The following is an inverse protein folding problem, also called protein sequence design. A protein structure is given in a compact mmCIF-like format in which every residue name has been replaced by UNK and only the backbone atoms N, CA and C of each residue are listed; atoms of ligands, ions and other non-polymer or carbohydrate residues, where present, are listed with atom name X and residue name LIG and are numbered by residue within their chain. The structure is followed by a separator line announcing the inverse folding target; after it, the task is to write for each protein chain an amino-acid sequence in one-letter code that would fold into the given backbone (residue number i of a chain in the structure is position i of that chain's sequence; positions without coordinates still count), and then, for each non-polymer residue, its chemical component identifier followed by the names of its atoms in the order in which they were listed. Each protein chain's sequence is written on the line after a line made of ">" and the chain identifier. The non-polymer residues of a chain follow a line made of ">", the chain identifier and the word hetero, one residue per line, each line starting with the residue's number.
data_IF_182201580832
#
_entry.id   IF_182201580832
#
_cell.length_a   1.000
_cell.length_b   1.000
_cell.length_c   1.000
_cell.angle_alpha   90.00
_cell.angle_beta   90.00
_cell.angle_gamma   90.00
#
_symmetry.space_group_name_H-M   'P 1'
#
loop_
_entity.id
_entity.type
_entity.pdbx_description
1 polymer ?
#
# COMPACT_ATOMS: atom_id res chain seq x y z
N UNK A 1 -10.60 -2.61 14.65
CA UNK A 1 -8.76 -2.50 15.25
C UNK A 1 -8.82 -1.01 14.68
N UNK A 2 -7.60 -0.81 14.90
CA UNK A 2 -7.32 0.95 14.95
C UNK A 2 -7.00 1.33 13.09
N UNK A 3 -7.21 0.35 12.32
CA UNK A 3 -6.91 0.66 10.99
C UNK A 3 -8.59 0.43 10.60
N UNK A 4 -9.44 0.07 10.63
CA UNK A 4 -11.04 -0.33 10.31
C UNK A 4 -11.77 1.12 10.81
N UNK A 5 -11.50 1.46 11.89
CA UNK A 5 -11.60 2.95 12.27
C UNK A 5 -10.76 4.00 11.55
N UNK A 6 -9.98 3.80 11.30
CA UNK A 6 -9.35 4.95 10.02
C UNK A 6 -10.13 5.11 9.05
N UNK A 7 -10.60 4.29 8.42
CA UNK A 7 -10.86 4.03 7.03
C UNK A 7 -12.43 3.26 6.94
N UNK A 8 -12.98 4.34 8.13
CA UNK A 8 -14.63 3.76 8.09
C UNK A 8 -15.39 2.31 6.87
N UNK A 9 -14.26 1.02 6.99
CA UNK A 9 -15.25 0.43 6.52
C UNK A 9 -15.59 -0.84 7.14
N UNK A 10 -16.63 -1.50 6.56
CA UNK A 10 -16.59 -2.94 7.27
C UNK A 10 -15.79 -3.88 7.10
N UNK A 11 -15.42 -4.48 8.45
CA UNK A 11 -14.32 -5.66 8.94
C UNK A 11 -14.64 -6.48 7.60
N UNK A 12 -15.17 -7.00 7.27
CA UNK A 12 -15.18 -8.16 5.93
C UNK A 12 -15.16 -7.61 5.11
N UNK A 13 -15.42 -6.34 4.04
CA UNK A 13 -14.38 -5.59 3.74
C UNK A 13 -13.19 -5.19 3.39
N UNK A 14 -13.04 -5.12 4.42
CA UNK A 14 -11.37 -4.70 4.92
C UNK A 14 -10.67 -5.90 5.26
N UNK A 15 -10.84 -6.88 5.66
CA UNK A 15 -10.41 -8.26 5.34
C UNK A 15 -10.02 -8.67 4.06
N UNK A 16 -11.28 -8.47 2.87
CA UNK A 16 -10.87 -8.96 1.80
C UNK A 16 -10.03 -8.34 1.08
N UNK A 17 -10.15 -7.27 1.47
CA UNK A 17 -9.06 -5.65 0.33
C UNK A 17 -7.72 -6.34 0.94
N UNK A 18 -7.43 -6.37 2.27
CA UNK A 18 -5.85 -6.88 3.11
C UNK A 18 -5.43 -8.27 2.53
N UNK A 19 -6.37 -9.46 2.36
CA UNK A 19 -6.24 -10.73 1.55
C UNK A 19 -5.49 -10.51 -0.12
N UNK A 20 -6.26 -9.56 -0.72
CA UNK A 20 -6.00 -9.48 -2.02
C UNK A 20 -4.66 -8.43 -2.22
N UNK A 21 -4.37 -7.28 -0.98
CA UNK A 21 -2.99 -6.71 -1.36
C UNK A 21 -1.56 -7.75 -0.45
N UNK A 22 -1.98 -8.61 0.09
CA UNK A 22 -1.07 -9.71 0.94
C UNK A 22 -0.85 -10.49 -0.35
N UNK A 23 -2.20 -10.77 -1.05
CA UNK A 23 -1.90 -11.92 -2.28
C UNK A 23 -0.92 -11.14 -3.49
N UNK A 24 -0.74 -9.88 -3.43
CA UNK A 24 -0.17 -9.07 -4.28
C UNK A 24 0.89 -8.95 -4.42
N UNK A 25 2.00 -9.24 -2.75
CA UNK A 25 2.79 -8.70 -2.22
C UNK A 25 3.34 -7.31 -1.74
N UNK A 26 1.97 -6.43 -1.75
CA UNK A 26 2.17 -4.94 -1.31
C UNK A 26 1.78 -4.91 -0.14
N UNK A 27 1.39 -5.65 1.09
CA UNK A 27 1.48 -5.81 2.08
C UNK A 27 2.13 -6.92 2.67
N UNK A 28 2.69 -6.90 3.39
CA UNK A 28 2.49 -7.90 4.73
C UNK A 28 2.15 -7.65 5.60
N UNK A 29 1.67 -9.10 6.96
CA UNK A 29 0.78 -8.41 7.97
C UNK A 29 1.90 -9.81 9.11
N UNK A 30 2.16 -9.67 9.80
CA UNK A 30 2.98 -10.31 11.14
C UNK A 30 1.51 -9.97 12.30
N UNK A 31 1.61 -11.21 13.12
CA UNK A 31 0.56 -11.37 14.44
C UNK A 31 1.57 -11.31 15.23
N UNK A 32 1.65 -10.16 15.94
CA UNK A 32 2.12 -9.61 17.27
C UNK A 32 1.17 -10.27 18.70
N UNK A 33 1.67 -11.20 19.13
CA UNK A 33 -0.04 -11.92 20.10
C UNK A 33 -1.41 -11.60 19.65
N UNK A 34 -2.08 -10.56 20.33
CA UNK A 34 -3.27 -10.46 19.72
C UNK A 34 -3.65 -9.70 18.35
N UNK A 35 -2.76 -9.05 18.30
CA UNK A 35 -2.82 -7.69 17.03
C UNK A 35 -1.74 -8.53 15.84
N UNK A 36 -2.63 -7.89 14.81
CA UNK A 36 -2.52 -8.07 13.31
C UNK A 36 -1.78 -6.71 12.85
N UNK A 37 -0.47 -6.99 12.66
CA UNK A 37 0.19 -5.75 12.35
C UNK A 37 0.48 -6.00 10.78
N UNK A 38 -0.45 -4.60 10.28
CA UNK A 38 0.04 -4.83 8.95
C UNK A 38 0.93 -3.70 8.12
N UNK A 39 1.60 -4.01 7.47
CA UNK A 39 2.94 -3.30 6.89
C UNK A 39 2.87 -3.21 5.17
N UNK A 40 2.98 -2.08 4.73
CA UNK A 40 3.19 -2.02 3.19
C UNK A 40 3.96 -2.45 3.43
N UNK A 41 4.99 -2.96 2.33
CA UNK A 41 6.05 -3.51 1.67
C UNK A 41 6.52 -2.66 0.25
N UNK A 42 6.64 -1.52 0.39
CA UNK A 42 7.40 -0.40 0.08
C UNK A 42 8.16 -0.68 -1.58
N UNK A 43 9.11 -2.06 -1.65
CA UNK A 43 9.42 -2.18 -2.31
C UNK A 43 8.83 -2.60 -3.69
N UNK A 44 8.06 -3.48 -3.51
CA UNK A 44 6.93 -3.68 -4.40
C UNK A 44 6.17 -2.65 -4.78
N UNK A 45 5.56 -1.81 -3.89
CA UNK A 45 4.78 -0.32 -4.36
C UNK A 45 5.66 0.67 -5.07
N UNK A 46 7.13 0.49 -4.91
CA UNK A 46 7.84 1.49 -5.98
C UNK A 46 8.52 0.67 -7.13
N UNK A 47 8.27 -0.43 -7.37
CA UNK A 47 8.54 -1.30 -8.22
C UNK A 47 7.20 -1.06 -9.09
N UNK A 48 6.04 -1.41 -8.94
CA UNK A 48 4.54 -1.34 -9.35
C UNK A 48 4.20 0.22 -10.01
N UNK A 49 4.79 0.70 -9.22
CA UNK A 49 4.84 2.81 -9.66
C UNK A 49 5.71 2.82 -10.70
N UNK A 50 7.00 2.39 -10.80
CA UNK A 50 7.95 2.69 -11.67
C UNK A 50 7.73 1.93 -13.34
N UNK A 51 7.16 0.71 -12.84
CA UNK A 51 6.34 -0.34 -14.08
C UNK A 51 5.64 0.55 -14.64
N UNK A 52 4.14 1.25 -13.87
CA UNK A 52 2.95 2.02 -14.33
C UNK A 52 3.46 3.29 -14.91
N UNK A 53 4.38 3.93 -14.35
CA UNK A 53 4.97 5.16 -15.05
C UNK A 53 5.82 4.83 -16.58
N UNK A 54 6.95 3.33 -16.61
CA UNK A 54 7.25 3.35 -17.61
C UNK A 54 6.45 2.83 -18.91
N UNK A 55 5.17 2.13 -18.54
CA UNK A 55 3.83 1.97 -19.46
C UNK A 55 2.94 2.86 -19.87
N UNK A 56 2.85 3.77 -18.92
CA UNK A 56 1.69 4.54 -19.29
C UNK A 56 2.47 5.74 -19.55
N UNK A 57 3.72 6.30 -19.97
CA UNK A 57 4.23 6.73 -20.65
C UNK A 57 4.74 6.78 -21.94
N UNK A 58 4.52 5.34 -22.22
CA UNK A 58 5.51 4.27 -23.57
C UNK A 58 4.62 5.84 -25.24
N UNK A 59 3.62 6.45 -24.69
CA UNK A 59 2.30 6.69 -26.03
C UNK A 59 2.23 8.35 -25.66
N UNK A 60 2.93 8.95 -24.88
CA UNK A 60 3.22 10.63 -24.88
C UNK A 60 3.18 11.14 -23.16
N UNK A 61 3.67 11.72 -23.17
CA UNK A 61 4.50 13.13 -21.94
C UNK A 61 3.80 12.83 -20.48
N UNK A 62 3.78 11.94 -20.17
CA UNK A 62 3.06 11.77 -18.43
C UNK A 62 3.84 12.66 -17.69
N UNK A 63 3.63 13.75 -17.22
CA UNK A 63 4.44 14.72 -16.10
C UNK A 63 3.77 13.73 -14.87
N UNK A 64 4.14 12.53 -14.39
CA UNK A 64 4.25 12.30 -12.91
C UNK A 64 5.13 13.15 -12.43
N UNK A 65 4.57 14.19 -11.74
CA UNK A 65 6.05 14.62 -10.87
C UNK A 65 5.85 13.63 -9.55
N UNK A 66 7.20 13.66 -9.10
CA UNK A 66 7.28 12.87 -7.78
C UNK A 66 6.67 13.17 -7.13
N UNK A 67 5.17 12.56 -6.05
CA UNK A 67 4.72 13.01 -5.40
C UNK A 67 6.04 13.17 -3.73
N UNK A 68 6.69 14.29 -3.26
CA UNK A 68 6.61 14.20 -2.49
C UNK A 68 6.35 13.76 -1.29
N UNK A 69 7.58 12.34 -1.07
CA UNK A 69 7.19 11.74 0.18
C UNK A 69 7.13 12.83 1.09
N UNK A 70 5.40 11.88 2.11
CA UNK A 70 5.23 12.86 3.66
C UNK A 70 6.43 12.59 4.30
N UNK A 71 7.33 13.20 4.80
CA UNK A 71 8.50 13.44 5.90
C UNK A 71 8.01 11.96 7.00
N UNK A 72 8.89 11.39 7.30
CA UNK A 72 9.46 10.52 8.59
C UNK A 72 8.45 10.94 9.58
N UNK A 73 7.61 10.22 10.28
CA UNK A 73 7.48 10.63 11.49
C UNK A 73 8.19 9.44 12.76
N UNK A 74 9.47 10.06 13.56
CA UNK A 74 10.23 8.92 14.33
C UNK A 74 9.27 8.68 15.03
N UNK A 75 9.05 7.40 15.96
CA UNK A 75 9.34 7.44 17.36
C UNK A 75 10.25 6.17 17.69
#
# INVERSE_FOLDING_TARGET
>A
GELQKHLEIPASTLSHHLSALISAGLISQERQSRTLFCRPCYAQLEQLMAFLTEECCAGGSCSLSPAKTPEETPL
#
